data_IF_491288833909
#
_entry.id   IF_491288833909
#
_cell.length_a   1.000
_cell.length_b   1.000
_cell.length_c   1.000
_cell.angle_alpha   90.00
_cell.angle_beta   90.00
_cell.angle_gamma   90.00
#
_symmetry.space_group_name_H-M   'P 1'
#
loop_
_entity.id
_entity.type
_entity.pdbx_description
1 polymer ?
#
# COMPACT_ATOMS: atom_id res chain seq x y z
N UNK A 1 -14.35 10.99 12.43
CA UNK A 1 -13.06 9.85 11.67
C UNK A 1 -12.64 8.94 13.17
N UNK A 2 -12.67 7.54 12.98
CA UNK A 2 -12.79 6.44 13.87
C UNK A 2 -11.07 5.52 14.43
N UNK A 3 -10.94 6.15 14.84
CA UNK A 3 -9.36 6.24 15.38
C UNK A 3 -8.95 4.70 15.90
N UNK A 4 -9.92 4.76 16.61
CA UNK A 4 -10.24 2.46 16.84
C UNK A 4 -10.43 2.14 15.88
N UNK A 5 -11.14 2.30 14.66
CA UNK A 5 -11.21 0.90 13.44
C UNK A 5 -9.67 1.58 12.90
N UNK A 6 -9.20 2.37 12.53
CA UNK A 6 -7.42 2.50 12.15
C UNK A 6 -6.60 1.82 13.10
N UNK A 7 -7.03 2.00 14.24
CA UNK A 7 -5.97 1.30 14.82
C UNK A 7 -6.26 -0.50 15.58
N UNK A 8 -7.65 -0.98 15.07
CA UNK A 8 -7.89 -1.81 14.69
C UNK A 8 -7.46 -2.68 13.52
N UNK A 9 -7.56 -1.97 12.31
CA UNK A 9 -7.10 -2.45 10.60
C UNK A 9 -5.59 -2.32 10.92
N UNK A 10 -5.08 -1.69 11.80
CA UNK A 10 -3.64 -2.53 11.71
C UNK A 10 -2.74 -3.24 12.63
N UNK A 11 -3.73 -3.58 13.82
CA UNK A 11 -3.62 -4.35 14.94
C UNK A 11 -4.39 -5.50 13.46
N UNK A 12 -5.25 -5.63 13.08
CA UNK A 12 -5.36 -7.03 12.13
C UNK A 12 -4.18 -7.62 11.14
N UNK A 13 -4.36 -6.03 10.59
CA UNK A 13 -2.92 -6.63 9.32
C UNK A 13 -1.47 -7.15 10.26
N UNK A 14 -1.04 -6.65 11.50
CA UNK A 14 -0.04 -7.13 12.36
C UNK A 14 -0.23 -8.29 12.66
N UNK A 15 -1.29 -8.83 12.99
CA UNK A 15 -1.43 -10.16 13.79
C UNK A 15 -1.74 -11.19 13.11
N UNK A 16 -3.05 -10.81 12.05
CA UNK A 16 -3.72 -11.82 11.18
C UNK A 16 -3.64 -11.25 9.69
N UNK A 17 -2.77 -11.14 8.90
CA UNK A 17 -2.50 -10.53 7.82
C UNK A 17 -3.09 -11.63 6.71
N UNK A 18 -3.67 -12.89 6.67
CA UNK A 18 -4.12 -13.91 6.41
C UNK A 18 -6.06 -13.29 6.36
N UNK A 19 -6.29 -12.79 7.30
CA UNK A 19 -7.88 -12.79 7.45
C UNK A 19 -7.82 -11.45 6.46
N UNK A 20 -7.06 -10.84 6.24
CA UNK A 20 -7.16 -9.42 4.70
C UNK A 20 -7.74 -10.13 3.69
N UNK A 21 -8.66 -10.16 3.67
CA UNK A 21 -9.25 -10.52 2.15
C UNK A 21 -8.89 -9.37 1.67
N UNK A 22 -7.54 -9.49 0.63
CA UNK A 22 -7.69 -8.04 -0.14
C UNK A 22 -8.76 -8.39 -1.06
N UNK A 23 -9.40 -7.27 -1.84
CA UNK A 23 -9.70 -7.58 -3.08
C UNK A 23 -9.46 -8.68 -4.55
N UNK A 24 -9.46 -10.02 -3.72
CA UNK A 24 -8.69 -10.98 -4.12
C UNK A 24 -9.89 -12.23 -4.87
N UNK A 25 -10.55 -12.23 -4.34
CA UNK A 25 -11.71 -13.11 -4.90
C UNK A 25 -12.40 -12.67 -6.65
N UNK A 26 -12.08 -11.07 -6.57
CA UNK A 26 -12.84 -10.60 -7.37
C UNK A 26 -12.21 -9.06 -8.43
N UNK A 27 -10.93 -8.48 -8.06
CA UNK A 27 -10.52 -7.24 -8.21
C UNK A 27 -9.39 -7.30 -9.87
N UNK A 28 -8.79 -8.35 -9.96
CA UNK A 28 -8.38 -9.11 -10.76
C UNK A 28 -9.33 -9.40 -11.97
N UNK A 29 -10.73 -9.66 -11.86
CA UNK A 29 -11.57 -9.99 -13.03
C UNK A 29 -11.48 -8.44 -13.92
N UNK A 30 -11.16 -8.67 -15.30
CA UNK A 30 -11.17 -7.85 -16.36
C UNK A 30 -12.42 -7.02 -16.22
N UNK A 31 -13.43 -7.19 -15.98
CA UNK A 31 -14.42 -6.13 -15.62
C UNK A 31 -14.25 -4.55 -14.94
N UNK A 32 -13.45 -5.04 -13.75
CA UNK A 32 -12.73 -3.64 -13.30
C UNK A 32 -11.75 -2.75 -13.96
N UNK A 33 -11.15 -3.71 -14.09
CA UNK A 33 -10.07 -2.59 -15.14
C UNK A 33 -10.56 -2.45 -16.40
N UNK A 34 -11.64 -3.13 -16.77
CA UNK A 34 -12.63 -2.54 -17.66
C UNK A 34 -12.98 -1.12 -17.58
N UNK A 35 -13.42 -1.12 -16.10
CA UNK A 35 -14.48 0.39 -15.94
C UNK A 35 -13.44 1.10 -15.29
N UNK A 36 -11.85 1.37 -15.39
CA UNK A 36 -10.74 2.21 -15.83
C UNK A 36 -10.47 2.83 -16.90
N UNK A 37 -10.62 1.72 -17.69
CA UNK A 37 -10.14 1.74 -18.95
C UNK A 37 -11.25 2.96 -19.53
N UNK A 38 -12.77 2.50 -19.50
CA UNK A 38 -13.87 3.27 -20.08
C UNK A 38 -13.84 4.60 -18.89
N UNK A 39 -12.96 4.92 -17.76
CA UNK A 39 -12.71 6.23 -17.23
C UNK A 39 -11.78 6.99 -17.79
N UNK A 40 -10.48 5.99 -18.52
CA UNK A 40 -9.74 6.91 -18.80
C UNK A 40 -9.58 7.86 -20.49
N UNK A 41 -10.84 7.03 -21.10
CA UNK A 41 -11.48 7.25 -22.23
C UNK A 41 -12.59 8.76 -21.94
N UNK A 42 -12.85 8.63 -21.13
CA UNK A 42 -14.28 9.76 -20.68
C UNK A 42 -13.36 11.23 -19.73
N UNK A 43 -12.53 11.01 -19.32
CA UNK A 43 -11.57 11.95 -18.18
C UNK A 43 -10.60 12.71 -19.29
N UNK A 44 -11.05 13.36 -20.17
CA UNK A 44 -10.33 14.29 -20.64
C UNK A 44 -9.88 15.19 -20.31
N UNK A 45 -9.85 15.69 -18.74
CA UNK A 45 -9.06 16.77 -18.26
C UNK A 45 -8.08 16.40 -17.98
N UNK A 46 -7.94 15.27 -17.55
CA UNK A 46 -6.24 14.88 -16.76
C UNK A 46 -5.28 13.99 -18.31
N UNK A 47 -5.66 14.25 -19.23
CA UNK A 47 -5.26 13.75 -20.30
C UNK A 47 -3.57 13.97 -20.21
N UNK A 48 -2.50 14.86 -19.87
CA UNK A 48 -1.44 14.65 -19.78
C UNK A 48 -0.55 14.43 -18.49
N UNK A 49 -1.68 14.33 -18.05
CA UNK A 49 -0.90 13.92 -16.63
C UNK A 49 -1.09 12.31 -16.00
N UNK A 50 -1.91 11.49 -17.04
CA UNK A 50 -2.40 10.57 -17.17
C UNK A 50 -1.44 9.91 -18.30
N UNK A 51 -1.30 10.15 -19.13
CA UNK A 51 -0.15 9.94 -20.26
C UNK A 51 1.57 10.31 -19.66
N UNK A 52 1.69 11.17 -18.96
CA UNK A 52 3.25 10.91 -18.03
C UNK A 52 3.03 9.91 -17.24
N UNK A 53 1.84 9.51 -16.28
CA UNK A 53 2.40 8.42 -15.53
C UNK A 53 1.89 6.97 -16.48
N UNK A 54 1.21 6.96 -17.13
CA UNK A 54 1.66 5.80 -18.05
C UNK A 54 3.47 5.67 -18.65
N UNK A 55 3.54 6.66 -18.90
CA UNK A 55 5.20 6.14 -19.46
C UNK A 55 5.82 6.29 -18.09
N UNK A 56 5.89 6.50 -17.29
CA UNK A 56 6.42 6.23 -15.42
C UNK A 56 6.38 5.05 -15.40
N UNK A 57 4.94 4.34 -15.33
CA UNK A 57 4.48 2.77 -15.10
C UNK A 57 5.05 2.16 -16.28
N UNK A 58 5.16 1.93 -17.20
CA UNK A 58 5.80 1.30 -18.42
C UNK A 58 7.33 1.06 -18.00
N UNK A 59 7.87 2.29 -18.00
CA UNK A 59 9.60 2.08 -17.91
C UNK A 59 10.10 1.67 -16.84
N UNK A 60 8.88 1.80 -15.52
CA UNK A 60 9.71 1.00 -13.94
C UNK A 60 9.05 -0.48 -14.52
N UNK A 61 8.31 -1.09 -15.43
CA UNK A 61 7.92 -2.65 -15.63
C UNK A 61 8.99 -2.93 -16.51
N UNK A 62 9.43 -1.77 -17.68
CA UNK A 62 11.09 -2.31 -18.48
C UNK A 62 11.95 -2.06 -17.60
N UNK A 63 12.42 -1.67 -16.78
CA UNK A 63 13.41 -1.61 -15.77
C UNK A 63 13.43 -2.87 -14.40
N UNK A 64 12.02 -3.89 -14.43
CA UNK A 64 12.40 -4.81 -13.52
C UNK A 64 11.62 -4.57 -12.42
N UNK A 65 11.08 -3.27 -12.34
CA UNK A 65 10.20 -3.34 -11.29
C UNK A 65 9.39 -4.48 -10.88
N UNK A 66 8.89 -5.34 -11.25
CA UNK A 66 7.86 -6.28 -11.13
C UNK A 66 8.86 -7.92 -10.27
N UNK A 67 9.08 -7.26 -9.18
CA UNK A 67 9.68 -8.17 -8.36
C UNK A 67 9.57 -8.09 -6.42
N UNK A 68 10.12 -9.55 -6.46
CA UNK A 68 9.46 -9.52 -4.72
C UNK A 68 10.17 -8.29 -3.76
N UNK A 69 11.80 -8.04 -4.14
CA UNK A 69 12.20 -7.38 -3.38
C UNK A 69 11.69 -6.01 -3.56
N UNK A 70 11.21 -5.30 -4.59
CA UNK A 70 10.82 -4.42 -5.21
C UNK A 70 9.39 -3.84 -4.13
N UNK A 71 8.78 -5.07 -4.17
CA UNK A 71 7.21 -5.01 -3.41
C UNK A 71 7.96 -4.62 -2.31
N UNK A 72 8.48 -5.81 -1.53
CA UNK A 72 9.12 -5.55 0.05
C UNK A 72 9.69 -4.44 0.29
N UNK A 73 10.34 -3.47 -0.03
CA UNK A 73 11.07 -2.24 -0.54
C UNK A 73 9.70 -1.13 -0.28
N UNK A 74 8.68 -0.75 -0.98
CA UNK A 74 7.31 -0.40 -0.65
C UNK A 74 6.72 -0.64 0.20
N UNK A 75 6.67 -1.84 0.46
CA UNK A 75 5.63 -1.86 1.88
C UNK A 75 6.60 -1.37 3.40
N UNK A 76 7.90 -1.48 3.15
CA UNK A 76 8.90 -1.52 4.16
C UNK A 76 9.10 0.16 4.55
N UNK A 77 8.95 1.00 3.02
CA UNK A 77 8.73 2.12 2.98
C UNK A 77 7.60 2.87 3.88
N UNK A 78 6.59 2.15 3.75
CA UNK A 78 5.33 3.01 4.13
C UNK A 78 5.09 2.49 5.78
N UNK A 79 5.84 1.67 5.87
CA UNK A 79 5.87 1.15 7.79
C UNK A 79 6.95 1.83 8.49
N UNK A 80 8.02 1.76 7.44
CA UNK A 80 9.66 2.95 8.39
C UNK A 80 8.96 4.10 8.75
N UNK A 81 8.04 4.63 7.58
CA UNK A 81 7.47 6.28 7.42
C UNK A 81 6.56 6.17 9.02
N UNK A 82 5.46 5.53 9.20
CA UNK A 82 5.08 5.26 10.04
C UNK A 82 5.73 5.24 11.46
N UNK A 83 6.89 3.51 11.42
CA UNK A 83 7.17 3.88 12.62
C UNK A 83 8.20 5.09 13.41
N UNK A 84 8.90 5.49 11.97
CA UNK A 84 9.45 7.11 12.40
C UNK A 84 8.86 7.84 13.43
N UNK A 85 7.68 8.20 13.43
CA UNK A 85 6.57 8.84 14.17
C UNK A 85 6.32 8.06 15.25
N UNK A 86 6.77 7.01 15.80
CA UNK A 86 6.49 6.48 16.54
C UNK A 86 7.52 6.96 18.09
N UNK A 87 6.77 7.57 18.89
CA UNK A 87 7.81 8.46 20.03
C UNK A 87 8.65 6.59 20.72
N UNK A 88 9.79 7.36 20.89
CA UNK A 88 11.11 7.05 21.63
C UNK A 88 10.62 5.87 22.64
N UNK A 89 9.79 6.89 23.88
CA UNK A 89 9.25 5.88 24.95
C UNK A 89 8.26 4.84 24.78
N UNK A 90 7.75 4.81 23.53
CA UNK A 90 6.71 3.72 22.94
C UNK A 90 7.71 2.73 22.66
N UNK A 91 8.92 2.66 21.40
CA UNK A 91 9.92 1.79 21.34
C UNK A 91 10.52 1.67 22.41
N UNK A 92 10.79 1.85 23.18
CA UNK A 92 11.55 1.49 24.43
C UNK A 92 10.92 0.84 25.44
N UNK A 93 9.39 0.99 25.45
CA UNK A 93 8.56 -0.17 26.38
C UNK A 93 8.38 -1.38 25.65
N UNK A 94 8.27 -1.29 24.13
CA UNK A 94 8.30 -2.96 23.50
C UNK A 94 9.92 -3.64 23.59
N UNK A 95 11.05 -2.78 23.85
CA UNK A 95 12.23 -3.39 23.97
C UNK A 95 12.58 -4.04 25.09
N UNK A 96 11.82 -3.48 25.95
CA UNK A 96 11.92 -4.12 27.55
C UNK A 96 10.75 -4.93 28.04
N UNK A 97 9.93 -4.99 26.58
CA UNK A 97 8.54 -6.42 27.04
C UNK A 97 7.77 -5.85 27.66
N UNK A 98 7.63 -4.83 27.89
CA UNK A 98 6.30 -3.87 28.84
C UNK A 98 5.37 -3.69 27.57
N UNK A 99 4.82 -3.66 26.25
CA UNK A 99 4.13 -3.30 25.78
C UNK A 99 3.77 -4.55 24.52
N UNK A 100 2.11 -4.34 24.26
CA UNK A 100 1.83 -5.42 23.78
C UNK A 100 2.80 -5.70 22.57
N UNK A 101 2.21 -7.21 22.23
CA UNK A 101 2.37 -8.04 21.07
C UNK A 101 2.68 -6.97 19.69
N UNK A 102 0.92 -6.59 19.82
CA UNK A 102 0.95 -5.40 18.30
C UNK A 102 1.91 -4.80 18.36
N UNK A 103 2.25 -3.63 19.15
CA UNK A 103 3.17 -2.75 19.14
C UNK A 103 4.23 -3.53 18.72
N UNK A 104 5.30 -4.79 19.17
CA UNK A 104 6.27 -5.10 19.34
C UNK A 104 6.42 -5.67 17.39
N UNK A 105 5.25 -5.72 17.22
CA UNK A 105 5.27 -6.24 16.00
C UNK A 105 5.01 -5.26 14.87
N UNK A 106 4.80 -4.05 15.06
CA UNK A 106 4.85 -2.80 14.21
C UNK A 106 6.18 -2.48 14.28
N UNK A 107 7.16 -2.28 14.77
CA UNK A 107 8.44 -1.64 15.18
C UNK A 107 9.13 -2.99 14.58
N UNK A 108 8.85 -4.10 14.05
CA UNK A 108 9.67 -4.73 13.43
C UNK A 108 9.43 -4.56 11.69
N UNK A 109 9.24 -3.79 10.93
CA UNK A 109 9.24 -3.40 9.70
C UNK A 109 9.54 -4.31 8.53
N UNK A 110 11.48 -5.06 8.93
CA UNK A 110 11.70 -5.90 8.12
C UNK A 110 10.80 -7.49 7.95
N UNK A 111 9.64 -7.96 9.29
CA UNK A 111 8.77 -8.87 9.83
C UNK A 111 7.81 -8.70 8.79
N UNK A 112 6.97 -8.00 9.51
CA UNK A 112 5.93 -7.75 8.50
C UNK A 112 5.85 -7.28 7.16
N UNK A 113 6.45 -6.97 6.77
CA UNK A 113 7.39 -6.47 4.84
C UNK A 113 6.53 -7.94 4.85
N UNK A 114 7.53 -8.47 5.08
CA UNK A 114 7.79 -10.02 4.47
C UNK A 114 6.76 -10.66 4.75
N UNK A 115 5.81 -11.21 5.90
CA UNK A 115 4.55 -11.16 5.76
C UNK A 115 3.22 -10.61 4.76
N UNK A 116 3.41 -9.36 5.10
CA UNK A 116 2.34 -8.63 3.64
C UNK A 116 2.60 -9.22 2.53
N UNK A 117 4.11 -9.08 1.67
CA UNK A 117 4.44 -9.14 0.39
C UNK A 117 4.12 -11.09 0.00
N UNK A 118 4.17 -11.62 1.00
CA UNK A 118 4.60 -13.06 0.91
C UNK A 118 2.74 -13.35 0.37
N UNK A 119 1.98 -13.11 1.12
CA UNK A 119 0.61 -12.55 1.53
C UNK A 119 -0.29 -12.25 -0.31
N UNK A 120 0.75 -10.70 -0.76
CA UNK A 120 0.06 -9.79 -1.63
C UNK A 120 0.48 -10.69 -3.32
N UNK A 121 1.72 -11.36 -3.04
CA UNK A 121 2.15 -12.96 -3.69
C UNK A 121 0.81 -13.67 -3.93
N UNK A 122 0.63 -14.70 -3.19
CA UNK A 122 0.05 -15.80 -2.69
C UNK A 122 -1.87 -15.54 -3.28
N UNK A 123 -1.97 -14.21 -3.18
CA UNK A 123 -3.07 -13.64 -3.35
C UNK A 123 -3.65 -13.31 -5.05
N UNK A 124 -2.35 -13.48 -5.82
CA UNK A 124 -2.63 -13.93 -7.73
C UNK A 124 -2.36 -13.24 -8.13
N UNK A 125 -1.41 -11.57 -7.26
CA UNK A 125 -0.72 -11.20 -7.87
C UNK A 125 0.10 -11.65 -8.96
N UNK A 126 0.51 -12.63 -9.08
CA UNK A 126 1.34 -13.28 -9.43
C UNK A 126 1.11 -13.27 -11.04
N UNK A 127 -0.29 -13.26 -11.70
CA UNK A 127 -0.88 -12.55 -13.06
C UNK A 127 -0.35 -11.60 -13.70
N UNK A 128 -0.13 -10.37 -12.37
CA UNK A 128 0.58 -8.96 -12.45
C UNK A 128 2.21 -8.88 -12.82
N UNK A 129 2.76 -10.18 -11.96
CA UNK A 129 3.99 -9.74 -11.81
C UNK A 129 4.59 -11.00 -12.71
N UNK A 130 3.60 -11.91 -13.11
CA UNK A 130 4.54 -13.11 -14.12
C UNK A 130 5.10 -12.08 -15.35
N UNK A 131 6.66 -12.33 -15.60
CA UNK A 131 6.64 -11.88 -17.37
C UNK A 131 6.36 -12.67 -17.96
N UNK A 132 5.59 -13.93 -18.12
CA UNK A 132 5.42 -14.85 -19.25
C UNK A 132 4.02 -14.35 -19.81
N UNK A 133 3.82 -13.48 -20.55
CA UNK A 133 2.63 -12.74 -21.13
C UNK A 133 3.03 -12.30 -22.09
N UNK A 134 3.91 -12.44 -23.16
CA UNK A 134 4.09 -11.71 -24.03
C UNK A 134 3.24 -12.56 -25.46
N UNK A 135 2.64 -11.93 -25.98
CA UNK A 135 1.65 -12.61 -27.76
C UNK A 135 0.58 -12.16 -27.85
N UNK A 136 -0.49 -11.39 -27.52
CA UNK A 136 -1.57 -11.22 -27.93
C UNK A 136 -2.05 -9.70 -26.96
N UNK A 137 -3.47 -9.40 -28.28
CA UNK A 137 -4.16 -7.97 -28.28
C UNK A 137 -5.33 -8.39 -26.90
N UNK A 138 -5.41 -9.42 -26.09
CA UNK A 138 -6.35 -9.59 -24.68
C UNK A 138 -4.92 -8.86 -23.87
N UNK A 139 -3.81 -8.69 -23.67
CA UNK A 139 -2.94 -7.83 -22.93
C UNK A 139 -3.43 -6.36 -22.91
N UNK A 140 -3.81 -5.82 -24.19
CA UNK A 140 -3.73 -4.44 -24.36
C UNK A 140 -4.45 -3.69 -23.75
N UNK A 141 -5.99 -4.71 -23.63
CA UNK A 141 -7.53 -5.02 -23.12
C UNK A 141 -7.29 -4.91 -21.43
N UNK A 142 -6.38 -6.00 -21.21
CA UNK A 142 -6.54 -6.30 -19.88
C UNK A 142 -5.10 -5.40 -18.95
N UNK A 143 -4.34 -5.46 -19.55
CA UNK A 143 -3.65 -4.18 -19.72
C UNK A 143 -3.81 -2.72 -18.77
N UNK A 144 -4.39 -2.17 -20.30
CA UNK A 144 -4.64 -0.99 -19.99
C UNK A 144 -5.69 -0.27 -18.97
N UNK A 145 -6.52 -1.29 -18.45
CA UNK A 145 -7.26 -0.87 -17.28
C UNK A 145 -6.87 -1.36 -16.24
N UNK A 146 -5.83 -2.64 -15.70
CA UNK A 146 -4.96 -2.11 -14.69
C UNK A 146 -3.96 -1.13 -14.93
N UNK A 147 -3.18 -0.45 -15.87
CA UNK A 147 -2.24 0.55 -16.18
C UNK A 147 -3.47 1.86 -15.02
N UNK A 148 -4.71 2.34 -15.17
CA UNK A 148 -4.94 3.32 -15.63
C UNK A 148 -5.40 2.99 -14.27
N UNK A 149 -6.05 1.45 -13.47
CA UNK A 149 -6.21 1.41 -11.51
C UNK A 149 -4.74 1.91 -10.91
N UNK A 150 -3.81 1.06 -11.56
CA UNK A 150 -2.35 1.39 -10.75
C UNK A 150 -2.55 3.25 -10.72
N UNK A 151 -2.09 3.66 -12.26
CA UNK A 151 -2.30 5.48 -11.39
C UNK A 151 -3.33 5.89 -10.63
N UNK A 152 -4.47 5.38 -10.87
CA UNK A 152 -5.50 6.00 -10.10
C UNK A 152 -5.11 5.89 -8.47
N UNK A 153 -5.01 5.06 -8.21
CA UNK A 153 -4.38 4.95 -6.88
C UNK A 153 -2.85 5.06 -6.49
N UNK A 154 -2.04 5.25 -7.44
CA UNK A 154 -0.66 6.33 -6.98
C UNK A 154 -1.64 7.54 -6.24
N UNK A 155 -2.46 8.19 -7.54
CA UNK A 155 -2.77 9.24 -6.76
C UNK A 155 -3.61 9.50 -6.02
N UNK A 156 -4.67 8.30 -5.56
CA UNK A 156 -5.44 8.30 -4.47
C UNK A 156 -3.98 7.90 -3.19
N UNK A 157 -3.23 7.43 -3.18
CA UNK A 157 -1.77 7.53 -2.39
C UNK A 157 -1.23 9.10 -2.19
N UNK A 158 -1.46 9.87 -3.00
CA UNK A 158 -0.82 11.37 -3.14
C UNK A 158 -1.67 12.25 -2.26
N UNK A 159 -3.12 12.26 -2.65
CA UNK A 159 -4.17 12.84 -1.77
C UNK A 159 -4.10 12.47 -0.56
N UNK A 160 -3.93 11.18 -0.11
CA UNK A 160 -4.09 10.94 1.23
C UNK A 160 -2.82 11.19 1.90
N UNK A 161 -1.38 10.90 1.68
CA UNK A 161 -0.14 10.85 1.82
C UNK A 161 0.85 11.49 0.95
N UNK A 162 1.06 13.04 0.80
CA UNK A 162 1.96 13.16 0.07
C UNK A 162 3.67 13.13 -0.03
N UNK A 163 3.64 12.82 1.25
CA UNK A 163 5.20 12.38 1.81
C UNK A 163 5.62 11.37 1.84
N UNK A 164 4.59 10.11 1.51
CA UNK A 164 4.70 8.83 1.43
C UNK A 164 4.71 8.09 0.17
N UNK A 165 3.95 9.36 -0.64
CA UNK A 165 3.73 9.17 -2.05
C UNK A 165 4.83 9.04 -2.96
N UNK A 166 5.61 10.51 -2.48
CA UNK A 166 6.73 11.38 -2.87
C UNK A 166 8.31 9.81 -3.06
N UNK A 167 8.43 9.35 -1.26
CA UNK A 167 9.00 8.29 -0.51
C UNK A 167 9.10 7.34 -1.82
N UNK A 168 8.12 6.67 -2.04
CA UNK A 168 7.87 5.50 -2.85
C UNK A 168 7.97 6.10 -4.34
N UNK A 169 8.12 6.99 -4.95
CA UNK A 169 8.23 7.59 -6.16
C UNK A 169 9.89 7.86 -6.47
N UNK A 170 10.10 8.70 -5.52
CA UNK A 170 11.77 8.66 -5.54
C UNK A 170 12.49 7.44 -5.47
N UNK A 171 11.77 6.30 -4.90
CA UNK A 171 12.59 5.17 -4.40
C UNK A 171 12.01 4.18 -5.85
N UNK A 172 12.30 4.54 -7.22
CA UNK A 172 12.01 4.06 -8.36
C UNK A 172 10.62 3.42 -8.77
N UNK A 173 9.64 4.42 -7.99
CA UNK A 173 8.02 4.66 -9.11
C UNK A 173 7.36 3.04 -8.22
N UNK A 174 7.73 3.37 -6.74
CA UNK A 174 6.91 2.07 -6.11
C UNK A 174 5.75 2.27 -5.58
N UNK A 175 5.43 3.78 -6.10
CA UNK A 175 3.87 4.37 -5.86
C UNK A 175 2.65 3.40 -6.83
N UNK A 176 3.14 3.16 -7.47
CA UNK A 176 2.39 2.45 -8.55
C UNK A 176 2.01 0.93 -7.67
N UNK A 177 2.99 0.39 -7.01
CA UNK A 177 2.11 -0.99 -5.89
C UNK A 177 1.13 -0.40 -4.87
N UNK A 178 0.72 0.95 -4.57
CA UNK A 178 0.00 1.37 -3.59
C UNK A 178 -1.42 0.31 -4.42
N UNK A 179 -1.80 0.04 -5.16
CA UNK A 179 -2.72 -0.65 -5.85
C UNK A 179 -3.33 -1.86 -5.17
N UNK A 180 -1.86 -2.68 -5.36
CA UNK A 180 -1.62 -4.19 -4.66
C UNK A 180 -2.07 -4.16 -3.17
N UNK A 181 -1.42 -3.51 -2.87
CA UNK A 181 -1.04 -3.40 -0.89
C UNK A 181 -1.55 -1.97 -0.31
N UNK A 182 -2.60 -2.04 -1.21
CA UNK A 182 -3.75 -1.13 -0.14
C UNK A 182 -4.63 -1.55 0.70
N UNK A 183 -5.29 -3.05 0.13
CA UNK A 183 -6.12 -3.70 1.58
C UNK A 183 -4.95 -3.99 2.91
N UNK A 184 -3.62 -3.98 2.95
CA UNK A 184 -2.87 -3.89 3.94
C UNK A 184 -2.57 -2.98 4.58
N UNK A 185 -2.26 -1.50 3.81
CA UNK A 185 -1.20 -1.07 3.80
C UNK A 185 -2.20 0.77 4.08
N UNK A 186 -3.48 0.75 3.64
CA UNK A 186 -4.40 1.70 3.90
C UNK A 186 -4.58 2.22 5.66
N UNK A 187 -4.31 1.31 6.40
CA UNK A 187 -4.29 1.68 8.12
C UNK A 187 -3.54 2.22 8.12
N UNK A 188 -2.03 1.99 8.21
CA UNK A 188 -1.05 2.54 8.28
C UNK A 188 -1.36 3.67 7.94
N UNK A 189 -1.47 4.32 6.50
CA UNK A 189 -1.61 5.82 5.07
C UNK A 189 -2.90 6.29 6.04
N UNK A 190 -3.69 5.81 6.60
CA UNK A 190 -5.02 6.58 7.29
C UNK A 190 -4.44 6.97 8.42
N UNK A 191 -3.90 6.51 9.34
CA UNK A 191 -2.88 7.27 10.68
C UNK A 191 -2.03 7.92 10.24
N UNK A 192 -0.94 8.03 8.93
CA UNK A 192 -0.10 8.99 8.52
C UNK A 192 -0.58 10.35 8.27
N UNK A 193 -1.98 10.00 7.62
CA UNK A 193 -2.70 11.13 7.30
C UNK A 193 -3.39 11.50 8.34
N UNK A 194 -3.86 11.14 9.91
CA UNK A 194 -4.47 11.80 10.45
C UNK A 194 -3.51 13.03 11.15
N UNK A 195 -2.12 12.20 11.19
CA UNK A 195 -0.78 13.07 11.73
C UNK A 195 -0.64 14.23 11.00
N UNK A 196 -0.88 14.34 9.38
CA UNK A 196 -0.53 15.10 8.53
C UNK A 196 -1.90 16.30 9.06
N UNK A 197 -3.18 15.97 9.45
CA UNK A 197 -4.07 16.69 9.29
C UNK A 197 -4.35 17.36 10.43
N UNK A 198 -4.29 16.85 11.32
CA UNK A 198 -5.02 16.92 12.80
C UNK A 198 -3.82 17.01 13.68
N UNK A 199 -2.51 16.78 13.52
CA UNK A 199 -1.25 16.73 14.32
C UNK A 199 -0.49 15.51 15.16
N UNK A 200 -0.15 15.58 16.08
CA UNK A 200 0.40 14.74 16.85
C UNK A 200 -0.23 13.92 17.50
N UNK A 201 -1.09 14.67 18.69
CA UNK A 201 -1.97 14.39 19.57
C UNK A 201 -2.90 13.69 19.20
N UNK A 202 -3.70 13.52 17.91
CA UNK A 202 -4.48 12.70 17.83
C UNK A 202 -3.82 11.27 17.07
N UNK A 203 -2.97 11.60 16.48
CA UNK A 203 -1.81 10.23 15.99
C UNK A 203 -1.72 9.34 17.57
N UNK A 204 -0.76 9.90 18.35
CA UNK A 204 -0.47 9.15 20.06
C UNK A 204 -1.85 8.71 20.23
N UNK A 205 -3.15 8.83 20.06
CA UNK A 205 -4.49 7.93 20.46
C UNK A 205 -4.57 6.76 19.96
N UNK A 206 -4.05 7.06 18.21
CA UNK A 206 -4.20 5.56 17.29
C UNK A 206 -3.09 4.74 17.86
N UNK A 207 -2.11 5.50 18.38
CA UNK A 207 -0.92 4.27 18.90
C UNK A 207 -1.19 3.79 20.18
N UNK A 208 -2.18 4.64 21.22
CA UNK A 208 -2.45 4.10 22.61
C UNK A 208 -3.63 3.43 22.39
N UNK A 209 -4.61 2.99 21.46
CA UNK A 209 -5.24 2.09 21.27
C UNK A 209 -4.89 1.20 21.12
N UNK A 210 -3.16 1.31 20.01
CA UNK A 210 -2.83 0.24 19.47
C UNK A 210 -1.87 -0.99 20.45
N UNK A 211 -1.61 0.08 21.22
CA UNK A 211 -0.72 -0.73 22.59
C UNK A 211 -1.56 -1.35 23.05
N UNK A 212 -2.73 -1.00 23.30
CA UNK A 212 -3.96 -1.31 24.46
C UNK A 212 -4.49 -2.75 23.89
N UNK A 213 -4.33 -2.97 22.79
CA UNK A 213 -5.27 -3.83 21.52
C UNK A 213 -4.18 -5.14 21.64
N UNK A 214 -3.84 -5.57 22.52
CA UNK A 214 -3.27 -7.05 23.12
C UNK A 214 -4.19 -7.91 24.59
N UNK A 215 -4.78 -7.26 25.40
CA UNK A 215 -5.24 -8.03 26.25
C UNK A 215 -6.41 -8.73 26.06
#
# INVERSE_FOLDING_TARGET
MDYSDIAERIAKVVVSPETITGLTRGAMSVPIDLGYLALSVFDTGNRWRMQTERIRLITAIRSGMLNHHQIMRAIGIIIDVFVSYIPKDMQDRVYRGMASPVAGRVLTTGIIAATIANRVIAAGSAAFLSKTVAGSVGFILTTGGLIEHCIYKSFELERKNVQVYYKLRQAGNRDFFYFLLKPYLEPFINALSVRSRYGEGEFMKILQILEHKAQ
#
